data_IF_111566486064
#
_entry.id   IF_111566486064
#
_cell.length_a   1.000
_cell.length_b   1.000
_cell.length_c   1.000
_cell.angle_alpha   90.00
_cell.angle_beta   90.00
_cell.angle_gamma   90.00
#
_symmetry.space_group_name_H-M   'P 1'
#
loop_
_entity.id
_entity.type
_entity.pdbx_description
1 polymer ?
#
# COMPACT_ATOMS: atom_id res chain seq x y z
N UNK A 1 6.84 -32.10 -14.55
CA UNK A 1 6.65 -31.77 -13.26
C UNK A 1 7.45 -30.71 -13.05
N UNK A 2 8.63 -30.58 -13.78
CA UNK A 2 9.69 -29.49 -13.03
C UNK A 2 9.32 -27.96 -13.77
N UNK A 3 8.16 -27.86 -13.98
CA UNK A 3 7.60 -26.48 -14.24
C UNK A 3 7.27 -26.08 -12.88
N UNK A 4 6.58 -26.74 -11.89
CA UNK A 4 5.73 -26.30 -11.08
C UNK A 4 7.22 -25.61 -9.88
N UNK A 5 7.89 -26.69 -10.07
CA UNK A 5 9.52 -26.51 -9.07
C UNK A 5 9.83 -24.60 -9.62
N UNK A 6 9.89 -24.15 -10.64
CA UNK A 6 10.61 -22.78 -11.14
C UNK A 6 10.04 -21.76 -10.79
N UNK A 7 8.91 -21.74 -10.76
CA UNK A 7 7.29 -21.17 -10.17
C UNK A 7 7.76 -21.17 -8.71
N UNK A 8 7.95 -22.01 -8.37
CA UNK A 8 8.04 -22.09 -6.55
C UNK A 8 9.27 -21.34 -5.75
N UNK A 9 10.28 -21.70 -6.98
CA UNK A 9 11.88 -21.11 -6.47
C UNK A 9 11.70 -19.91 -6.52
N UNK A 10 11.69 -19.10 -7.70
CA UNK A 10 11.23 -17.79 -8.21
C UNK A 10 10.45 -17.56 -6.65
N UNK A 11 8.96 -17.60 -6.50
CA UNK A 11 8.28 -16.78 -5.75
C UNK A 11 8.51 -17.40 -4.24
N UNK A 12 9.19 -18.54 -3.54
CA UNK A 12 9.99 -18.76 -2.22
C UNK A 12 11.07 -17.74 -1.94
N UNK A 13 11.95 -17.25 -2.95
CA UNK A 13 13.37 -16.21 -2.27
C UNK A 13 12.68 -14.81 -2.19
N UNK A 14 11.69 -14.75 -3.50
CA UNK A 14 10.89 -13.11 -2.90
C UNK A 14 10.04 -13.18 -1.80
N UNK A 15 9.41 -14.28 -1.33
CA UNK A 15 8.75 -14.63 -0.27
C UNK A 15 9.67 -14.08 1.24
N UNK A 16 10.78 -15.19 1.10
CA UNK A 16 12.02 -14.91 2.23
C UNK A 16 12.25 -13.57 1.96
N UNK A 17 12.28 -12.74 1.54
CA UNK A 17 13.03 -11.43 1.32
C UNK A 17 11.44 -10.44 1.64
N UNK A 18 10.38 -10.75 1.55
CA UNK A 18 9.27 -10.93 2.06
C UNK A 18 8.64 -10.96 3.81
N UNK A 19 9.45 -12.13 4.37
CA UNK A 19 9.17 -11.87 5.59
C UNK A 19 10.30 -11.16 6.01
N UNK A 20 9.22 -9.82 6.87
CA UNK A 20 9.93 -9.25 7.04
C UNK A 20 10.66 -9.05 8.53
N UNK A 21 11.95 -8.41 8.56
CA UNK A 21 12.36 -8.52 9.96
C UNK A 21 11.62 -7.99 11.01
N UNK A 22 10.15 -7.07 10.55
CA UNK A 22 9.31 -6.80 11.61
C UNK A 22 8.68 -8.23 12.07
N UNK A 23 8.38 -9.09 11.64
CA UNK A 23 7.93 -10.64 12.01
C UNK A 23 8.81 -10.96 13.12
N UNK A 24 10.25 -11.14 12.80
CA UNK A 24 10.99 -11.52 13.67
C UNK A 24 11.02 -10.82 14.70
N UNK A 25 11.27 -9.67 14.79
CA UNK A 25 10.92 -8.29 15.89
C UNK A 25 9.74 -8.86 17.00
N UNK A 26 8.58 -9.09 15.83
CA UNK A 26 7.67 -9.08 16.66
C UNK A 26 7.87 -10.54 17.52
N UNK A 27 7.90 -11.48 17.36
CA UNK A 27 7.99 -12.63 17.43
C UNK A 27 9.00 -12.74 18.41
N UNK A 28 10.00 -12.09 18.66
CA UNK A 28 10.85 -12.09 19.46
C UNK A 28 10.68 -10.87 21.01
N UNK A 29 9.87 -10.38 20.73
CA UNK A 29 9.80 -9.41 21.91
C UNK A 29 7.98 -9.90 22.74
N UNK A 30 7.39 -10.83 21.18
CA UNK A 30 6.12 -12.03 21.78
C UNK A 30 6.93 -13.10 22.96
N UNK A 31 7.88 -13.65 22.62
CA UNK A 31 8.29 -14.88 22.90
C UNK A 31 8.76 -14.44 24.33
N UNK A 32 9.42 -12.94 24.43
CA UNK A 32 10.08 -12.93 25.78
C UNK A 32 9.07 -12.01 26.68
N UNK A 33 7.77 -11.83 25.76
CA UNK A 33 6.13 -11.45 26.92
C UNK A 33 5.86 -12.45 27.46
N UNK A 34 5.65 -13.75 26.34
CA UNK A 34 5.13 -14.99 26.85
C UNK A 34 6.13 -15.62 27.73
N UNK A 35 7.26 -15.55 28.12
CA UNK A 35 8.49 -16.34 28.78
C UNK A 35 7.96 -15.11 30.63
N UNK A 36 7.89 -13.93 30.34
CA UNK A 36 7.33 -13.48 31.94
C UNK A 36 6.13 -13.35 32.14
N UNK A 37 4.79 -14.15 31.41
CA UNK A 37 3.69 -14.85 31.86
C UNK A 37 3.87 -16.39 32.53
N UNK A 38 4.88 -17.18 32.13
CA UNK A 38 5.03 -18.31 32.65
C UNK A 38 5.58 -18.13 33.91
N UNK A 39 5.22 -19.01 35.14
CA UNK A 39 5.32 -19.05 36.38
C UNK A 39 6.79 -19.13 36.46
N UNK A 40 7.50 -18.35 37.01
CA UNK A 40 9.10 -18.70 37.90
C UNK A 40 9.83 -19.53 37.90
N UNK A 41 10.44 -20.39 37.26
CA UNK A 41 10.56 -22.13 37.77
C UNK A 41 11.50 -22.02 38.95
N UNK A 42 11.52 -21.45 39.32
CA UNK A 42 12.03 -21.32 41.13
C UNK A 42 11.07 -21.90 42.08
N UNK A 43 11.79 -23.55 42.23
CA UNK A 43 10.75 -24.18 43.19
C UNK A 43 10.42 -25.69 42.55
N UNK A 44 11.14 -26.49 42.19
CA UNK A 44 10.40 -27.52 42.02
C UNK A 44 11.80 -28.92 42.71
N UNK A 45 11.70 -28.68 44.26
CA UNK A 45 11.90 -29.39 45.33
C UNK A 45 10.72 -30.26 44.68
N UNK A 46 9.18 -30.33 44.98
CA UNK A 46 8.60 -31.13 45.09
C UNK A 46 6.87 -31.09 44.21
N UNK A 47 6.83 -30.66 43.11
CA UNK A 47 6.27 -30.28 42.22
C UNK A 47 4.94 -31.70 41.83
N UNK A 48 3.79 -31.74 42.19
CA UNK A 48 3.51 -32.66 41.49
C UNK A 48 2.17 -31.92 40.97
N UNK A 49 1.73 -33.02 40.03
CA UNK A 49 0.52 -32.43 38.64
C UNK A 49 1.06 -31.59 37.31
N UNK A 50 0.21 -30.82 36.86
CA UNK A 50 0.89 -30.08 36.04
C UNK A 50 1.94 -29.48 35.91
N UNK A 51 2.22 -28.63 36.95
CA UNK A 51 3.70 -28.32 37.36
C UNK A 51 4.77 -29.29 36.84
N UNK A 52 5.10 -30.77 37.09
CA UNK A 52 5.91 -31.51 37.41
C UNK A 52 6.65 -31.69 35.62
N UNK A 53 5.44 -31.42 34.42
CA UNK A 53 5.73 -31.20 33.43
C UNK A 53 6.75 -30.34 32.82
N UNK A 54 6.43 -28.90 33.99
CA UNK A 54 6.88 -28.03 33.30
C UNK A 54 8.80 -28.16 33.71
N UNK A 55 9.55 -28.89 35.44
CA UNK A 55 10.29 -29.16 35.83
C UNK A 55 11.21 -29.97 35.48
N UNK A 56 10.59 -31.30 34.52
CA UNK A 56 10.97 -32.44 34.02
C UNK A 56 11.79 -31.79 32.75
N UNK A 57 10.97 -30.78 31.90
CA UNK A 57 11.21 -30.02 30.81
C UNK A 57 12.40 -30.07 30.55
N UNK A 58 13.27 -29.06 31.76
CA UNK A 58 14.65 -28.99 31.68
C UNK A 58 15.55 -29.38 31.02
N UNK A 59 15.33 -31.08 30.98
CA UNK A 59 15.85 -31.74 29.55
C UNK A 59 14.96 -31.51 28.42
N UNK A 60 15.35 -30.32 27.68
CA UNK A 60 14.76 -30.68 26.39
C UNK A 60 15.07 -31.62 25.61
N UNK A 61 14.65 -32.69 25.67
CA UNK A 61 14.27 -33.36 23.93
C UNK A 61 14.13 -32.88 22.91
N UNK A 62 15.37 -33.05 22.70
CA UNK A 62 14.99 -32.50 20.53
C UNK A 62 14.18 -33.03 20.21
N UNK A 63 13.43 -33.84 20.41
CA UNK A 63 11.79 -33.69 20.03
C UNK A 63 11.23 -32.51 20.31
N UNK A 64 10.80 -32.02 21.37
CA UNK A 64 9.82 -30.75 22.17
C UNK A 64 10.55 -29.58 21.25
N UNK A 65 12.30 -29.51 20.96
CA UNK A 65 12.78 -28.61 20.39
C UNK A 65 11.67 -28.89 18.76
N UNK A 66 12.27 -29.54 18.34
CA UNK A 66 12.09 -29.72 16.91
C UNK A 66 10.08 -29.24 16.72
N UNK A 67 9.34 -29.96 17.64
CA UNK A 67 8.38 -29.46 17.86
C UNK A 67 8.03 -27.64 17.94
N UNK A 68 8.49 -27.06 19.35
CA UNK A 68 8.27 -25.76 19.29
C UNK A 68 8.71 -25.21 17.99
N UNK A 69 10.18 -25.93 17.38
CA UNK A 69 10.54 -24.44 16.46
C UNK A 69 9.55 -24.48 14.73
N UNK A 70 9.03 -26.14 14.45
CA UNK A 70 7.81 -26.33 14.04
C UNK A 70 6.89 -25.30 14.35
N UNK A 71 6.42 -25.38 15.43
CA UNK A 71 4.54 -24.28 15.70
C UNK A 71 5.27 -22.99 15.21
N UNK A 72 6.78 -23.06 16.03
CA UNK A 72 6.95 -20.90 15.72
C UNK A 72 7.32 -20.65 14.68
N UNK A 73 8.09 -21.54 13.39
CA UNK A 73 7.85 -21.36 12.16
C UNK A 73 6.82 -21.33 11.38
N UNK A 74 5.81 -21.92 11.81
CA UNK A 74 3.95 -21.77 11.29
C UNK A 74 3.40 -20.91 12.14
N UNK A 75 3.59 -20.90 13.03
CA UNK A 75 3.12 -19.37 13.51
C UNK A 75 4.11 -17.86 12.82
N UNK A 76 5.11 -17.80 12.77
CA UNK A 76 5.71 -16.82 11.89
C UNK A 76 5.12 -16.76 10.36
N UNK A 77 4.88 -17.96 9.85
CA UNK A 77 4.61 -17.75 8.10
C UNK A 77 3.04 -17.76 8.48
N UNK A 78 1.97 -18.28 9.13
CA UNK A 78 0.54 -18.02 9.12
C UNK A 78 0.34 -16.09 9.44
N UNK A 79 1.18 -15.80 10.59
CA UNK A 79 1.03 -14.47 10.88
C UNK A 79 1.43 -14.02 9.64
N UNK A 80 2.59 -13.90 8.90
CA UNK A 80 2.54 -12.98 7.73
C UNK A 80 2.05 -13.22 6.61
N UNK A 81 1.11 -14.21 6.42
CA UNK A 81 0.04 -14.07 5.32
C UNK A 81 -1.01 -12.76 5.82
N UNK A 82 -1.72 -13.79 7.20
CA UNK A 82 -2.29 -12.67 7.83
C UNK A 82 -1.90 -11.68 7.90
N UNK A 83 -1.13 -10.85 8.04
CA UNK A 83 -0.40 -9.29 7.65
C UNK A 83 -1.06 -8.73 6.21
N UNK A 84 -0.24 -10.29 5.03
CA UNK A 84 -0.54 -9.99 4.41
C UNK A 84 -1.60 -9.56 3.23
N UNK A 85 -2.52 -10.55 3.87
CA UNK A 85 -4.13 -10.19 3.32
C UNK A 85 -4.66 -8.99 4.05
N UNK A 86 -4.43 -8.69 5.42
CA UNK A 86 -5.13 -7.20 6.12
C UNK A 86 -4.19 -6.11 5.48
N UNK A 87 -3.52 -5.89 4.65
CA UNK A 87 -2.67 -4.63 4.39
C UNK A 87 -3.77 -3.92 3.00
N UNK A 88 -4.24 -4.53 2.41
CA UNK A 88 -5.15 -3.74 1.85
C UNK A 88 -5.95 -2.88 2.23
N UNK A 89 -7.10 -3.76 3.46
CA UNK A 89 -7.41 -2.72 4.52
C UNK A 89 -7.24 -1.93 5.54
N UNK A 90 -6.03 -2.45 5.94
CA UNK A 90 -5.37 -1.18 6.94
C UNK A 90 -4.81 0.17 5.46
N UNK A 91 -4.73 -0.21 4.63
CA UNK A 91 -4.50 0.81 3.56
C UNK A 91 -5.86 1.74 3.16
N UNK A 92 -6.74 1.06 3.00
CA UNK A 92 -7.85 1.51 3.48
C UNK A 92 -8.53 2.52 4.61
N UNK A 93 -8.39 1.74 5.35
CA UNK A 93 -8.51 2.50 6.79
C UNK A 93 -7.47 4.00 6.75
N UNK A 94 -6.33 3.75 6.47
CA UNK A 94 -5.89 4.82 6.68
C UNK A 94 -5.49 5.79 5.10
N UNK A 95 -6.30 5.30 4.28
CA UNK A 95 -6.96 6.61 3.17
C UNK A 95 -8.68 7.05 3.66
N UNK A 96 -8.65 6.18 4.59
CA UNK A 96 -9.91 6.98 5.35
C UNK A 96 -11.34 6.34 4.82
N UNK A 97 -11.22 5.92 3.80
CA UNK A 97 -12.24 5.07 3.08
C UNK A 97 -13.91 4.33 4.63
N UNK A 98 -13.12 3.51 5.14
CA UNK A 98 -13.35 2.95 6.02
C UNK A 98 -13.83 3.46 7.45
N UNK A 99 -13.32 4.88 7.57
CA UNK A 99 -13.51 5.21 8.83
C UNK A 99 -15.17 5.35 9.32
N UNK A 100 -15.36 5.60 10.44
CA UNK A 100 -16.97 5.29 11.40
C UNK A 100 -17.56 6.96 10.64
N UNK A 101 -18.50 6.67 10.15
CA UNK A 101 -19.60 7.84 10.05
C UNK A 101 -20.85 7.92 11.08
N UNK A 102 -21.17 6.97 11.47
CA UNK A 102 -21.37 6.64 12.61
C UNK A 102 -21.17 6.52 14.39
N UNK A 103 -22.03 7.51 15.23
CA UNK A 103 -21.76 7.09 16.98
C UNK A 103 -20.53 8.30 17.27
N UNK A 104 -19.95 8.15 18.37
CA UNK A 104 -18.81 8.98 18.87
C UNK A 104 -18.36 9.02 17.80
N UNK A 105 -17.25 8.00 17.20
CA UNK A 105 -16.17 8.30 16.51
C UNK A 105 -16.14 8.98 15.16
N UNK A 106 -17.65 9.52 14.80
CA UNK A 106 -17.98 10.35 13.55
C UNK A 106 -17.37 11.85 14.25
N UNK A 107 -17.49 12.25 15.33
CA UNK A 107 -16.97 13.58 15.73
C UNK A 107 -15.29 13.56 15.48
N UNK A 108 -15.03 12.53 15.85
CA UNK A 108 -13.14 12.58 15.71
C UNK A 108 -12.74 12.46 14.21
N UNK A 109 -13.55 11.64 13.09
CA UNK A 109 -13.41 11.59 11.94
C UNK A 109 -14.13 13.33 11.40
N UNK A 110 -15.03 14.03 12.10
CA UNK A 110 -15.14 15.25 11.58
C UNK A 110 -13.83 15.95 11.56
N UNK A 111 -13.19 16.20 12.95
CA UNK A 111 -12.39 16.99 13.81
C UNK A 111 -11.14 17.00 12.75
N UNK A 112 -10.96 15.79 12.24
CA UNK A 112 -9.66 15.41 11.08
C UNK A 112 -9.89 16.20 9.87
N UNK A 113 -10.95 16.00 9.60
CA UNK A 113 -11.32 16.76 8.34
C UNK A 113 -11.57 17.98 8.18
N UNK A 114 -11.93 18.48 9.56
CA UNK A 114 -11.85 20.21 9.35
C UNK A 114 -10.44 20.50 9.64
N UNK A 115 -9.21 19.77 10.24
CA UNK A 115 -8.06 20.43 10.04
C UNK A 115 -6.95 20.24 9.15
N UNK A 116 -7.77 19.27 8.44
CA UNK A 116 -7.33 18.90 6.82
C UNK A 116 -7.64 19.97 5.86
N UNK A 117 -9.33 20.83 5.88
CA UNK A 117 -9.42 21.63 5.33
C UNK A 117 -9.09 23.10 5.49
N UNK A 118 -8.76 23.20 7.02
CA UNK A 118 -8.14 24.46 7.46
C UNK A 118 -6.60 24.28 6.90
N UNK A 119 -5.92 23.74 6.58
CA UNK A 119 -4.78 22.94 6.55
C UNK A 119 -4.89 23.55 5.22
N UNK A 120 -5.62 22.89 4.04
CA UNK A 120 -5.97 23.41 2.52
C UNK A 120 -5.78 25.31 2.55
N UNK A 121 -7.58 25.45 3.08
CA UNK A 121 -7.44 27.07 3.15
C UNK A 121 -5.98 27.73 3.21
N UNK A 122 -5.14 27.38 3.96
CA UNK A 122 -3.87 27.99 4.32
C UNK A 122 -2.73 27.75 2.85
N UNK A 123 -2.77 26.41 2.35
CA UNK A 123 -2.40 26.24 1.33
C UNK A 123 -2.70 27.37 0.32
N UNK A 124 -4.16 27.73 0.06
CA UNK A 124 -4.50 28.44 -0.84
C UNK A 124 -4.30 29.95 -0.58
N UNK A 125 -4.54 30.50 0.50
CA UNK A 125 -4.07 31.59 1.16
C UNK A 125 -2.81 32.00 0.86
N UNK A 126 -1.45 30.62 0.74
CA UNK A 126 -0.47 31.39 0.44
C UNK A 126 0.10 30.94 -0.89
N UNK A 127 -0.68 30.66 -2.18
CA UNK A 127 -0.58 30.07 -3.34
C UNK A 127 -1.93 30.61 -4.32
N UNK A 128 -2.44 31.73 -4.24
CA UNK A 128 -3.73 32.44 -4.73
C UNK A 128 -3.41 31.81 -5.98
N UNK A 129 -4.80 31.50 -6.47
CA UNK A 129 -5.20 31.66 -7.91
C UNK A 129 -5.05 32.37 -8.64
N UNK A 130 -4.05 33.59 -8.35
CA UNK A 130 -4.09 34.45 -9.27
C UNK A 130 -3.71 34.41 -10.62
N UNK A 131 -3.68 35.06 -11.82
CA UNK A 131 -2.95 35.25 -13.38
C UNK A 131 -1.78 34.57 -13.27
N UNK A 132 -1.03 33.52 -13.81
CA UNK A 132 0.39 32.61 -14.12
C UNK A 132 1.42 34.55 -14.39
N UNK A 133 1.56 35.26 -13.47
CA UNK A 133 2.19 35.88 -13.70
C UNK A 133 3.63 35.67 -13.66
N UNK A 134 4.53 35.29 -15.12
CA UNK A 134 5.33 35.24 -15.02
C UNK A 134 6.76 34.57 -14.02
N UNK A 135 7.22 33.83 -13.94
CA UNK A 135 8.04 33.46 -12.79
C UNK A 135 8.99 34.18 -13.20
N UNK A 136 9.70 35.04 -13.89
CA UNK A 136 10.45 35.80 -14.61
C UNK A 136 10.46 37.44 -14.47
N UNK A 137 9.39 37.88 -13.51
CA UNK A 137 9.13 39.12 -13.65
C UNK A 137 8.96 38.99 -11.76
N UNK A 138 8.91 38.38 -11.24
CA UNK A 138 9.57 37.94 -9.93
C UNK A 138 10.48 37.72 -9.60
N UNK A 139 11.73 37.11 -10.09
CA UNK A 139 13.06 36.69 -10.20
C UNK A 139 13.91 37.82 -10.42
N UNK A 140 13.70 38.75 -11.13
CA UNK A 140 14.54 40.03 -11.09
C UNK A 140 14.87 40.95 -10.15
N UNK A 141 13.90 40.76 -9.15
CA UNK A 141 14.33 41.74 -7.90
C UNK A 141 14.99 41.18 -6.68
N UNK A 142 14.94 39.68 -6.62
CA UNK A 142 15.53 38.97 -5.34
C UNK A 142 16.86 38.48 -5.94
N UNK A 143 17.70 38.76 -5.76
CA UNK A 143 19.22 38.08 -6.02
C UNK A 143 19.47 38.12 -4.45
N UNK A 144 19.76 36.73 -4.34
CA UNK A 144 21.02 36.15 -2.89
C UNK A 144 19.97 34.69 -2.42
N UNK A 145 20.60 34.37 -1.86
CA UNK A 145 20.20 33.41 -1.04
C UNK A 145 18.53 33.42 -0.48
N UNK A 146 18.00 34.58 -0.26
CA UNK A 146 17.01 34.69 0.29
C UNK A 146 15.88 34.59 -0.88
N UNK A 147 16.15 34.41 -2.29
CA UNK A 147 15.56 34.37 -3.52
C UNK A 147 15.42 32.65 -3.60
N UNK A 148 16.30 31.79 -3.35
CA UNK A 148 16.35 30.49 -3.55
C UNK A 148 15.78 29.83 -2.38
N UNK A 149 15.74 30.54 -1.30
CA UNK A 149 14.62 29.89 -0.41
C UNK A 149 13.40 30.14 -0.26
N UNK A 150 13.05 31.03 -0.50
CA UNK A 150 11.43 31.88 -0.89
C UNK A 150 10.82 30.60 -2.38
N UNK A 151 12.09 30.85 -3.17
CA UNK A 151 11.44 29.89 -4.61
C UNK A 151 11.28 28.25 -4.22
N UNK A 152 12.31 28.08 -3.05
CA UNK A 152 11.94 26.66 -2.48
C UNK A 152 10.75 26.45 -1.48
N UNK A 153 10.27 27.84 -0.97
CA UNK A 153 9.47 27.97 0.06
C UNK A 153 7.88 27.40 -1.18
N UNK A 154 7.50 28.12 -1.95
CA UNK A 154 6.62 28.30 -2.82
C UNK A 154 6.63 27.09 -3.59
N UNK A 155 7.76 26.22 -4.32
CA UNK A 155 7.82 24.77 -4.68
C UNK A 155 7.08 23.84 -3.90
N UNK A 156 7.88 23.86 -2.62
CA UNK A 156 6.89 23.32 -1.22
C UNK A 156 5.93 23.15 -1.17
N UNK A 157 5.53 24.47 -0.81
CA UNK A 157 4.01 24.78 -0.80
C UNK A 157 2.84 24.14 -1.86
N UNK A 158 3.09 24.31 -3.13
CA UNK A 158 2.78 24.02 -4.33
C UNK A 158 2.45 22.17 -4.41
N UNK A 159 3.91 21.99 -4.44
CA UNK A 159 3.92 20.41 -3.72
C UNK A 159 3.04 19.45 -2.72
N UNK A 160 2.61 20.54 -1.72
CA UNK A 160 1.62 20.48 -0.66
C UNK A 160 0.46 20.15 -1.26
N UNK A 161 0.22 21.68 -1.74
CA UNK A 161 -1.09 21.84 -2.11
C UNK A 161 -1.74 20.79 -3.59
N UNK A 162 -0.63 20.31 -4.05
CA UNK A 162 -1.31 19.07 -5.14
C UNK A 162 -1.88 18.09 -4.69
N UNK A 163 -1.33 17.39 -3.19
CA UNK A 163 -1.66 16.69 -2.43
C UNK A 163 -2.72 16.36 -1.61
N UNK A 164 -3.86 17.91 -2.11
CA UNK A 164 -5.09 17.90 -1.29
C UNK A 164 -6.17 18.11 -2.70
N UNK A 165 -7.25 17.13 -2.47
CA UNK A 165 -8.47 17.11 -3.29
C UNK A 165 -9.51 18.65 -3.11
N UNK A 166 -10.16 18.89 -3.77
CA UNK A 166 -11.21 20.07 -3.41
C UNK A 166 -11.51 19.96 -1.96
N UNK A 167 -12.24 20.65 -1.55
CA UNK A 167 -12.73 20.91 0.07
C UNK A 167 -13.62 20.51 0.06
N UNK A 168 -14.74 20.25 -0.40
CA UNK A 168 -15.85 18.55 -0.29
C UNK A 168 -15.55 17.17 -0.71
N UNK A 169 -14.47 17.52 -1.16
CA UNK A 169 -13.61 15.71 -1.43
C UNK A 169 -12.19 15.17 -0.22
N UNK A 170 -12.69 16.54 0.84
CA UNK A 170 -10.80 16.33 1.64
C UNK A 170 -11.39 15.19 2.59
N UNK A 171 -10.38 14.55 2.59
CA UNK A 171 -10.63 12.95 3.32
C UNK A 171 -10.28 13.01 4.76
N UNK A 172 -9.91 12.74 5.71
CA UNK A 172 -9.72 12.67 7.46
C UNK A 172 -8.16 11.95 7.40
N UNK A 173 -7.55 11.56 6.42
CA UNK A 173 -6.07 11.32 6.46
C UNK A 173 -5.32 12.23 5.34
N UNK A 174 -4.09 12.06 5.12
CA UNK A 174 -3.20 12.50 4.35
C UNK A 174 -2.96 11.72 3.49
N UNK A 175 -3.14 10.05 3.49
CA UNK A 175 -2.98 9.61 2.47
C UNK A 175 -4.19 9.26 1.62
N UNK A 176 -5.77 9.60 2.34
CA UNK A 176 -6.80 9.47 2.08
C UNK A 176 -6.83 11.16 0.98
N UNK A 177 -5.91 12.15 1.79
CA UNK A 177 -6.79 13.19 0.63
C UNK A 177 -5.04 13.43 -0.59
N UNK A 178 -3.84 12.29 -0.41
CA UNK A 178 -3.42 12.46 -1.70
C UNK A 178 -4.18 11.51 -2.57
N UNK A 179 -4.52 9.86 -2.64
CA UNK A 179 -5.63 9.30 -3.61
C UNK A 179 -6.03 10.05 -3.83
N UNK A 180 -7.34 11.20 -3.46
CA UNK A 180 -8.71 11.90 -3.46
C UNK A 180 -8.76 12.60 -4.78
N UNK A 181 -6.87 13.35 -4.06
CA UNK A 181 -6.62 14.55 -5.33
C UNK A 181 -5.84 13.90 -6.31
N UNK A 182 -5.02 13.09 -6.58
CA UNK A 182 -4.81 11.94 -7.92
C UNK A 182 -6.01 11.73 -8.83
N UNK A 183 -7.01 10.84 -7.91
CA UNK A 183 -8.09 10.53 -8.67
C UNK A 183 -8.96 11.85 -9.32
N UNK A 184 -9.15 13.16 -8.43
CA UNK A 184 -9.25 13.95 -9.05
C UNK A 184 -9.00 14.84 -10.13
N UNK A 185 -7.65 14.62 -10.32
CA UNK A 185 -6.56 15.47 -11.15
C UNK A 185 -7.08 14.85 -12.70
N UNK A 186 -6.89 13.26 -12.57
CA UNK A 186 -7.26 12.07 -13.39
C UNK A 186 -8.70 12.68 -13.97
N UNK A 187 -9.73 12.64 -13.35
CA UNK A 187 -10.90 12.40 -13.50
C UNK A 187 -10.89 14.38 -13.89
N UNK A 188 -10.72 15.62 -14.01
CA UNK A 188 -10.53 16.68 -14.39
C UNK A 188 -9.54 16.90 -15.73
N UNK A 189 -8.77 15.87 -15.64
CA UNK A 189 -7.54 16.02 -17.01
C UNK A 189 -8.17 15.52 -18.18
N UNK A 190 -9.23 14.22 -17.56
CA UNK A 190 -8.91 13.11 -18.64
C UNK A 190 -10.78 12.76 -18.82
N UNK A 191 -11.41 13.09 -18.17
CA UNK A 191 -12.76 12.73 -17.57
C UNK A 191 -12.87 11.52 -17.41
N UNK A 192 -11.49 10.45 -16.80
CA UNK A 192 -11.78 9.25 -16.04
C UNK A 192 -12.31 9.38 -15.04
N UNK A 193 -13.30 8.23 -14.49
CA UNK A 193 -13.15 7.98 -13.31
C UNK A 193 -12.41 6.52 -12.80
N UNK A 194 -11.14 6.55 -12.15
CA UNK A 194 -10.47 5.88 -11.66
C UNK A 194 -11.13 4.10 -10.95
N UNK A 195 -12.07 4.25 -10.18
CA UNK A 195 -13.00 3.51 -9.99
C UNK A 195 -13.87 2.46 -11.04
N UNK A 196 -14.17 3.11 -11.86
CA UNK A 196 -14.49 1.87 -13.47
C UNK A 196 -13.59 2.29 -14.01
N UNK A 197 -12.54 2.91 -14.93
CA UNK A 197 -11.69 2.54 -15.96
C UNK A 197 -10.42 2.02 -15.25
N UNK A 198 -10.45 1.68 -14.42
CA UNK A 198 -9.01 1.00 -14.10
C UNK A 198 -8.99 -0.58 -14.52
N UNK A 199 -9.75 -1.28 -14.83
CA UNK A 199 -9.38 -2.83 -15.57
C UNK A 199 -8.94 -2.03 -16.80
N UNK A 200 -10.03 -1.36 -17.37
CA UNK A 200 -9.31 -1.42 -18.82
C UNK A 200 -8.05 -0.60 -19.38
N UNK A 201 -7.47 0.60 -18.02
CA UNK A 201 -6.19 0.92 -18.13
C UNK A 201 -5.33 -0.29 -17.97
N UNK A 202 -5.63 -1.22 -16.96
CA UNK A 202 -4.47 -1.97 -16.75
C UNK A 202 -4.28 -3.15 -17.79
N UNK A 203 -5.36 -3.17 -18.68
CA UNK A 203 -5.44 -3.84 -19.83
C UNK A 203 -4.69 -2.64 -20.96
N UNK A 204 -4.22 -1.68 -20.97
CA UNK A 204 -4.09 -0.96 -21.77
C UNK A 204 -2.36 -0.63 -22.00
N UNK A 205 -2.07 -0.97 -20.75
CA UNK A 205 -1.00 -0.66 -20.35
C UNK A 205 0.50 -1.64 -20.95
N UNK A 206 1.79 -0.63 -21.31
CA UNK A 206 2.50 -1.82 -21.68
C UNK A 206 2.83 -2.15 -20.33
N UNK A 207 3.66 -3.60 -20.86
CA UNK A 207 4.44 -4.48 -20.13
C UNK A 207 5.31 -3.26 -18.77
N UNK A 208 6.37 -2.98 -19.64
CA UNK A 208 7.18 -1.94 -18.78
C UNK A 208 6.58 -0.81 -17.48
N UNK A 209 5.43 -0.30 -18.23
CA UNK A 209 4.92 0.64 -17.33
C UNK A 209 3.68 0.13 -15.91
N UNK A 210 3.56 -1.11 -16.46
CA UNK A 210 2.53 -2.07 -15.72
C UNK A 210 3.52 -2.54 -14.39
N UNK A 211 4.92 -3.23 -14.73
CA UNK A 211 5.67 -3.49 -14.08
C UNK A 211 6.59 -2.73 -12.95
N UNK A 212 6.93 -1.39 -13.77
CA UNK A 212 6.82 -0.04 -12.98
C UNK A 212 6.31 0.11 -11.69
N UNK A 213 4.47 0.52 -12.23
CA UNK A 213 3.55 0.58 -11.08
C UNK A 213 2.94 -0.11 -10.22
N UNK A 214 3.41 -1.25 -10.43
CA UNK A 214 3.30 -2.87 -9.88
C UNK A 214 4.60 -3.20 -8.56
N UNK A 215 5.44 -2.52 -8.93
CA UNK A 215 7.09 -2.67 -8.45
C UNK A 215 6.55 -1.24 -7.27
N UNK A 216 5.92 -0.31 -7.33
CA UNK A 216 5.20 0.95 -6.97
C UNK A 216 4.40 0.72 -5.87
N UNK A 217 3.62 -0.46 -6.38
CA UNK A 217 2.26 -0.98 -5.42
C UNK A 217 2.73 -2.11 -4.26
N UNK A 218 4.02 -2.73 -4.79
CA UNK A 218 4.10 -4.00 -3.92
C UNK A 218 5.01 -3.02 -2.97
N UNK A 219 6.11 -2.17 -3.10
CA UNK A 219 6.79 -0.70 -2.03
C UNK A 219 5.57 -0.37 -1.12
N UNK A 220 4.63 0.15 -1.27
CA UNK A 220 3.34 0.31 -0.22
C UNK A 220 2.75 -0.67 0.44
N UNK A 221 2.87 -1.56 -0.44
CA UNK A 221 1.81 -3.17 0.58
C UNK A 221 3.15 -3.49 1.67
N UNK A 222 4.38 -3.58 1.08
CA UNK A 222 5.68 -3.97 2.23
C UNK A 222 5.99 -3.13 2.97
N UNK A 223 5.16 -1.37 3.25
CA UNK A 223 5.14 -0.25 4.02
C UNK A 223 4.52 -0.43 4.86
N UNK A 224 3.16 -1.34 4.50
CA UNK A 224 1.97 -0.74 4.98
C UNK A 224 2.14 -2.56 6.40
N UNK A 225 2.57 -3.32 5.49
CA UNK A 225 2.70 -4.41 6.15
C UNK A 225 4.00 -4.55 7.47
N UNK A 226 4.98 -3.73 7.20
CA UNK A 226 5.85 -3.33 8.30
C UNK A 226 5.24 -2.55 9.54
N UNK A 227 4.76 -1.51 8.88
CA UNK A 227 3.88 -0.09 9.64
C UNK A 227 2.78 -1.35 10.87
N UNK A 228 2.23 -2.45 10.21
CA UNK A 228 1.41 -3.22 11.10
C UNK A 228 2.36 -4.21 12.05
N UNK A 229 3.44 -5.00 12.05
CA UNK A 229 4.51 -5.76 12.73
C UNK A 229 5.34 -4.42 13.86
N UNK A 230 5.15 -3.35 13.46
CA UNK A 230 5.62 -2.39 14.31
C UNK A 230 4.50 -1.73 15.16
N UNK A 231 2.99 -1.56 15.01
CA UNK A 231 2.08 -1.49 15.64
C UNK A 231 1.72 -2.66 16.53
N UNK A 232 2.20 -3.91 16.04
CA UNK A 232 1.53 -5.10 16.95
C UNK A 232 2.19 -5.00 17.99
N UNK A 233 4.11 -4.99 17.92
CA UNK A 233 4.82 -5.01 18.80
C UNK A 233 5.10 -4.21 19.32
N UNK A 234 4.66 -3.00 19.31
CA UNK A 234 4.54 -2.25 20.23
C UNK A 234 3.05 -2.31 21.13
N UNK A 235 2.71 -3.23 20.65
CA UNK A 235 1.24 -3.44 21.97
C UNK A 235 1.40 -4.83 22.83
N UNK A 236 2.37 -5.74 21.79
CA UNK A 236 2.81 -6.65 22.91
C UNK A 236 3.85 -6.35 24.00
N UNK A 237 4.70 -5.56 23.63
CA UNK A 237 5.50 -4.75 24.44
C UNK A 237 4.66 -3.56 25.59
N UNK A 238 4.09 -3.24 25.46
CA UNK A 238 3.28 -2.34 26.35
C UNK A 238 1.89 -3.97 27.12
N UNK A 239 1.59 -4.85 26.43
CA UNK A 239 1.41 -5.58 27.58
C UNK A 239 2.44 -6.22 28.63
N UNK A 240 3.59 -6.86 27.78
CA UNK A 240 4.64 -7.16 28.79
C UNK A 240 4.75 -6.32 29.74
N UNK A 241 5.26 -4.83 29.82
CA UNK A 241 5.38 -4.10 30.72
C UNK A 241 4.12 -3.80 31.72
N UNK A 242 2.51 -4.39 31.03
CA UNK A 242 1.92 -4.23 31.87
C UNK A 242 1.53 -5.37 33.05
N UNK A 243 1.80 -6.29 32.63
CA UNK A 243 1.93 -8.05 33.24
C UNK A 243 3.09 -7.56 34.19
N UNK A 244 4.37 -7.58 33.89
CA UNK A 244 5.84 -6.95 34.12
C UNK A 244 5.28 -6.42 35.87
N UNK A 245 4.70 -5.14 35.83
CA UNK A 245 4.30 -4.32 36.43
C UNK A 245 3.32 -4.89 37.32
N UNK A 246 2.65 -5.58 37.28
CA UNK A 246 1.63 -6.27 38.20
C UNK A 246 1.62 -7.67 38.75
N UNK A 247 2.63 -8.29 38.20
CA UNK A 247 3.53 -9.27 39.07
C UNK A 247 4.61 -8.82 40.04
N UNK A 248 5.13 -7.74 39.78
CA UNK A 248 6.16 -7.68 40.35
C UNK A 248 7.98 -8.43 40.41
N UNK A 249 7.56 -9.58 39.54
CA UNK A 249 8.54 -10.46 39.38
C UNK A 249 9.39 -10.52 38.71
N UNK A 250 9.24 -9.08 37.95
CA UNK A 250 11.05 -8.37 36.64
C UNK A 250 12.17 -7.72 36.74
N UNK A 251 11.84 -7.09 38.30
CA UNK A 251 12.78 -6.40 38.55
C UNK A 251 12.75 -5.36 37.49
N UNK A 252 13.37 -4.24 37.75
CA UNK A 252 13.43 -3.15 37.05
C UNK A 252 14.21 -2.96 35.44
N UNK A 253 15.10 -4.25 35.17
CA UNK A 253 15.38 -4.44 34.09
C UNK A 253 14.52 -5.37 33.37
N UNK A 254 13.91 -5.79 33.63
CA UNK A 254 13.13 -6.65 32.65
C UNK A 254 12.04 -5.52 32.25
N UNK A 255 11.12 -4.65 33.38
CA UNK A 255 10.55 -3.56 32.98
C UNK A 255 11.05 -2.10 31.95
N UNK A 256 12.25 -2.12 32.44
CA UNK A 256 13.00 -1.26 31.25
C UNK A 256 12.98 -1.64 29.86
N UNK A 257 13.21 -2.82 29.83
CA UNK A 257 13.75 -4.06 28.09
C UNK A 257 11.99 -3.39 27.89
N UNK A 258 11.32 -3.46 28.30
CA UNK A 258 9.99 -3.90 27.53
C UNK A 258 9.64 -2.00 27.27
N UNK A 259 9.68 -1.30 27.85
CA UNK A 259 9.39 0.22 27.85
C UNK A 259 10.40 0.20 26.97
N UNK A 260 11.68 0.15 26.48
CA UNK A 260 12.51 1.18 25.71
C UNK A 260 12.04 0.13 24.46
N UNK A 261 11.79 -1.29 24.31
CA UNK A 261 10.71 -1.88 23.03
C UNK A 261 9.91 -1.41 22.83
N UNK A 262 8.70 -0.75 23.42
CA UNK A 262 7.50 -0.17 23.37
C UNK A 262 7.92 1.12 22.55
N UNK A 263 8.95 2.07 23.01
CA UNK A 263 9.03 3.28 22.77
C UNK A 263 9.89 3.12 21.02
N UNK A 264 10.85 2.14 21.48
CA UNK A 264 11.78 1.65 19.85
C UNK A 264 10.56 1.67 18.87
N UNK A 265 9.40 0.71 19.14
CA UNK A 265 8.53 -0.06 18.48
C UNK A 265 7.56 0.98 17.85
N UNK A 266 7.42 2.27 18.60
CA UNK A 266 6.41 3.27 18.47
C UNK A 266 7.40 4.18 17.60
N UNK A 267 8.20 4.45 17.91
CA UNK A 267 9.31 5.53 16.75
C UNK A 267 9.14 4.66 15.48
N UNK A 268 9.64 3.85 15.42
CA UNK A 268 9.73 2.72 14.71
C UNK A 268 7.97 2.88 13.55
N UNK A 269 7.36 2.98 14.18
CA UNK A 269 5.76 3.09 13.52
C UNK A 269 5.84 3.98 13.12
N UNK A 270 5.72 5.26 13.75
CA UNK A 270 6.06 6.64 13.15
C UNK A 270 6.73 7.11 12.12
N UNK A 271 8.00 6.32 12.19
CA UNK A 271 9.05 6.54 10.71
C UNK A 271 8.20 5.72 9.52
N UNK A 272 7.94 4.72 9.84
CA UNK A 272 7.37 3.75 8.83
C UNK A 272 6.13 4.48 8.04
N UNK A 273 5.31 4.92 9.01
CA UNK A 273 4.05 5.80 8.55
C UNK A 273 4.10 7.18 7.80
N UNK A 274 5.22 7.75 8.30
CA UNK A 274 5.99 8.92 7.79
C UNK A 274 6.63 8.55 6.28
N UNK A 275 7.65 7.16 6.18
CA UNK A 275 8.04 6.58 5.05
C UNK A 275 6.80 6.36 3.91
N UNK A 276 5.63 5.62 4.57
CA UNK A 276 4.23 5.66 3.88
C UNK A 276 3.48 6.31 3.66
N UNK A 277 3.22 7.46 4.21
CA UNK A 277 2.67 8.75 3.24
C UNK A 277 3.41 8.97 2.30
N UNK A 278 5.08 8.95 1.89
CA UNK A 278 5.97 9.36 1.13
C UNK A 278 5.76 8.25 -0.04
N UNK A 279 5.57 7.06 0.13
CA UNK A 279 5.71 6.27 -0.91
C UNK A 279 4.11 6.37 -1.43
N UNK A 280 3.19 6.71 -0.86
CA UNK A 280 1.76 7.24 -1.44
C UNK A 280 2.03 8.30 -2.36
N UNK A 281 2.46 9.19 -1.93
CA UNK A 281 2.52 10.61 -2.83
C UNK A 281 3.12 10.14 -4.28
N UNK A 282 4.60 9.20 -4.48
CA UNK A 282 5.53 8.83 -5.44
C UNK A 282 4.54 8.14 -6.03
N UNK A 283 3.98 6.79 -5.58
CA UNK A 283 2.76 6.10 -6.69
C UNK A 283 1.56 6.79 -6.89
N UNK A 284 0.96 7.80 -6.18
CA UNK A 284 -0.11 8.69 -7.39
C UNK A 284 0.68 9.61 -8.50
N UNK A 285 1.94 10.13 -8.05
CA UNK A 285 2.55 10.65 -9.55
C UNK A 285 2.50 9.97 -10.25
N UNK A 286 2.68 8.40 -9.99
CA UNK A 286 3.55 7.02 -11.33
C UNK A 286 2.39 7.08 -11.86
N UNK A 287 1.41 6.96 -10.97
CA UNK A 287 -0.08 6.40 -11.56
C UNK A 287 -0.26 7.39 -12.72
N UNK A 288 -0.43 8.63 -12.38
CA UNK A 288 -0.56 10.25 -13.08
C UNK A 288 0.48 9.78 -14.38
N UNK A 289 1.59 10.05 -14.35
CA UNK A 289 2.88 9.81 -15.34
C UNK A 289 2.46 8.87 -16.43
N UNK A 290 2.40 7.56 -15.95
CA UNK A 290 1.64 6.16 -16.59
C UNK A 290 0.62 6.60 -17.47
N UNK A 291 -0.78 6.80 -16.76
CA UNK A 291 -2.02 7.34 -17.66
C UNK A 291 -1.89 8.39 -18.56
N UNK A 292 -1.02 9.56 -18.40
CA UNK A 292 -0.75 10.25 -19.27
C UNK A 292 0.23 9.54 -20.87
N UNK A 293 0.41 8.84 -20.28
CA UNK A 293 1.76 7.77 -21.33
C UNK A 293 1.15 6.86 -22.38
N UNK A 294 -0.43 6.35 -21.02
CA UNK A 294 -0.75 5.22 -21.90
C UNK A 294 -2.07 5.82 -22.30
N UNK A 295 -2.63 7.20 -22.59
CA UNK A 295 -3.71 8.22 -23.10
C UNK A 295 -4.25 6.93 -24.17
N UNK A 296 -3.58 6.97 -25.39
CA UNK A 296 -3.88 7.06 -26.55
C UNK A 296 -4.37 5.59 -26.64
N UNK A 297 -3.55 4.44 -25.73
CA UNK A 297 -3.87 3.61 -25.75
C UNK A 297 -5.13 2.88 -24.77
N UNK A 298 -5.52 3.47 -24.17
CA UNK A 298 -6.93 3.08 -23.39
C UNK A 298 -7.77 3.55 -24.35
N UNK A 299 -7.97 4.62 -25.01
CA UNK A 299 -8.91 4.94 -26.48
C UNK A 299 -9.27 3.63 -26.85
N UNK A 300 -8.00 2.90 -27.48
CA UNK A 300 -7.64 2.12 -28.80
C UNK A 300 -8.03 0.76 -28.22
N UNK A 301 -7.62 0.46 -27.02
CA UNK A 301 -8.16 -0.76 -26.49
C UNK A 301 -9.53 -0.71 -26.12
N UNK A 302 -10.28 0.22 -26.30
CA UNK A 302 -11.76 0.31 -25.67
C UNK A 302 -12.66 0.15 -26.95
N UNK A 303 -11.99 0.41 -28.05
CA UNK A 303 -12.76 0.35 -29.13
C UNK A 303 -12.71 1.76 -29.04
N UNK A 304 -12.65 2.71 -29.00
CA UNK A 304 -13.46 4.25 -28.75
C UNK A 304 -12.28 5.05 -29.31
N UNK A 305 -12.57 6.13 -30.00
CA UNK A 305 -12.35 7.01 -30.92
C UNK A 305 -11.31 7.88 -30.58
N UNK A 306 -10.44 8.01 -30.76
CA UNK A 306 -8.90 8.73 -30.36
C UNK A 306 -9.41 10.24 -30.36
N UNK A 307 -9.43 10.94 -28.94
CA UNK A 307 -9.67 12.31 -29.13
C UNK A 307 -8.57 13.27 -29.88
N UNK A 308 -8.89 14.51 -30.86
CA UNK A 308 -7.91 14.93 -31.02
C UNK A 308 -7.71 15.89 -30.40
N UNK A 309 -8.20 16.83 -29.29
CA UNK A 309 -7.70 17.68 -28.45
C UNK A 309 -8.05 17.37 -26.26
N UNK A 310 -7.37 18.24 -26.05
CA UNK A 310 -7.64 18.37 -24.61
C UNK A 310 -9.17 17.95 -23.81
N UNK A 311 -9.80 18.97 -24.43
CA UNK A 311 -11.36 19.42 -24.69
C UNK A 311 -12.08 17.89 -25.02
N UNK A 312 -12.07 17.33 -26.12
CA UNK A 312 -12.53 16.11 -26.49
C UNK A 312 -12.09 15.36 -25.57
N UNK A 313 -11.01 14.57 -25.13
CA UNK A 313 -10.15 14.05 -24.04
C UNK A 313 -10.88 13.97 -22.89
N UNK A 314 -11.62 15.01 -22.16
CA UNK A 314 -12.10 15.30 -20.91
C UNK A 314 -13.75 14.79 -21.41
N UNK A 315 -14.35 15.15 -22.24
CA UNK A 315 -15.27 14.84 -22.60
C UNK A 315 -15.64 13.53 -23.14
N UNK A 316 -14.72 12.50 -24.29
CA UNK A 316 -14.40 11.54 -24.49
C UNK A 316 -14.60 10.64 -23.29
N UNK A 317 -13.69 10.71 -22.44
CA UNK A 317 -12.97 9.86 -21.46
C UNK A 317 -14.46 10.04 -20.23
N UNK A 318 -15.13 10.99 -20.53
CA UNK A 318 -16.53 10.86 -19.16
C UNK A 318 -17.45 10.03 -19.83
N UNK A 319 -17.68 10.19 -20.92
CA UNK A 319 -18.62 9.38 -22.11
C UNK A 319 -18.30 7.62 -21.60
N UNK A 320 -17.08 7.58 -22.21
CA UNK A 320 -16.12 5.92 -21.43
C UNK A 320 -16.73 5.79 -19.90
N UNK A 321 -16.48 6.64 -19.14
CA UNK A 321 -16.45 6.11 -18.07
C UNK A 321 -18.15 5.93 -17.58
N UNK A 322 -19.08 6.42 -18.14
CA UNK A 322 -20.48 6.56 -17.92
C UNK A 322 -20.88 5.17 -18.50
N UNK A 323 -20.21 4.58 -20.22
CA UNK A 323 -20.26 3.65 -20.52
C UNK A 323 -19.99 2.23 -19.65
N UNK A 324 -18.98 2.44 -18.88
CA UNK A 324 -18.13 1.46 -17.96
C UNK A 324 -19.04 1.25 -16.64
N UNK A 325 -19.17 2.22 -16.07
CA UNK A 325 -19.81 2.48 -15.01
C UNK A 325 -21.67 1.32 -14.57
N UNK A 326 -21.98 1.64 -15.86
CA UNK A 326 -23.50 1.08 -16.05
C UNK A 326 -24.35 1.48 -15.34
N UNK A 327 -24.56 2.83 -15.00
CA UNK A 327 -24.99 3.61 -14.67
C UNK A 327 -26.02 4.27 -16.10
N UNK A 328 -26.61 3.54 -15.96
CA UNK A 328 -27.89 3.64 -17.69
C UNK A 328 -28.85 4.50 -17.37
N UNK A 329 -28.80 5.69 -17.75
CA UNK A 329 -28.77 7.24 -18.50
C UNK A 329 -28.39 7.87 -19.27
N UNK A 330 -27.17 8.03 -18.71
CA UNK A 330 -25.83 8.87 -19.47
C UNK A 330 -25.09 7.44 -20.84
N UNK A 331 -25.23 6.71 -20.65
CA UNK A 331 -24.36 5.98 -21.60
C UNK A 331 -25.33 6.28 -23.07
N UNK A 332 -24.62 7.27 -23.69
CA UNK A 332 -24.96 7.40 -24.74
C UNK A 332 -24.87 6.46 -25.82
N UNK A 333 -26.16 6.49 -26.79
CA UNK A 333 -26.77 5.71 -27.71
C UNK A 333 -25.05 6.02 -28.82
N UNK A 334 -24.13 5.98 -28.86
CA UNK A 334 -22.95 5.65 -28.54
C UNK A 334 -22.31 4.90 -30.08
N UNK A 335 -23.20 4.73 -31.23
CA UNK A 335 -22.94 3.49 -32.27
C UNK A 335 -21.78 3.50 -32.34
N UNK A 336 -21.13 1.94 -32.57
CA UNK A 336 -20.06 1.47 -32.18
C UNK A 336 -19.73 1.65 -34.13
N UNK A 337 -18.90 2.64 -34.79
CA UNK A 337 -18.54 2.66 -35.40
C UNK A 337 -17.38 1.80 -35.64
N UNK A 338 -17.56 0.89 -36.81
CA UNK A 338 -16.37 -0.04 -36.95
C UNK A 338 -15.58 0.83 -37.88
N UNK A 339 -13.70 0.28 -37.76
CA UNK A 339 -12.45 1.59 -37.69
C UNK A 339 -12.59 1.14 -39.40
N UNK A 340 -12.78 2.58 -39.96
CA UNK A 340 -12.80 2.52 -41.63
C UNK A 340 -11.91 2.03 -42.12
N UNK A 341 -10.53 1.52 -41.48
CA UNK A 341 -9.67 0.93 -42.22
C UNK A 341 -9.94 -0.87 -41.56
N UNK A 342 -9.99 -2.46 -42.31
CA UNK A 342 -9.67 -3.55 -42.12
C UNK A 342 -8.36 -3.43 -40.97
N UNK A 343 -8.84 -3.54 -39.49
CA UNK A 343 -7.33 -3.48 -38.77
C UNK A 343 -6.86 -4.63 -38.90
N UNK A 344 -5.63 -4.89 -39.09
CA UNK A 344 -4.94 -5.76 -39.14
C UNK A 344 -5.40 -6.85 -38.22
N UNK A 345 -5.97 -8.17 -39.13
CA UNK A 345 -6.89 -9.26 -38.94
C UNK A 345 -5.76 -9.58 -37.50
N UNK A 346 -6.27 -9.19 -36.23
CA UNK A 346 -6.14 -10.08 -35.11
C UNK A 346 -6.62 -11.62 -34.79
N UNK A 347 -4.76 -12.02 -35.84
CA UNK A 347 -4.53 -13.43 -35.78
C UNK A 347 -4.86 -14.00 -34.33
N UNK A 348 -5.74 -14.55 -33.92
CA UNK A 348 -6.23 -15.04 -32.77
C UNK A 348 -5.69 -16.39 -32.90
N UNK A 349 -4.22 -16.58 -32.80
CA UNK A 349 -3.83 -17.66 -32.85
C UNK A 349 -4.46 -19.01 -33.06
N UNK A 350 -4.61 -19.52 -33.89
CA UNK A 350 -5.45 -20.18 -33.74
C UNK A 350 -5.34 -21.27 -32.84
N UNK A 351 -6.22 -21.98 -31.72
CA UNK A 351 -5.61 -22.44 -31.11
C UNK A 351 -5.66 -23.81 -31.38
N UNK A 352 -3.89 -24.04 -31.04
CA UNK A 352 -3.69 -25.68 -31.99
C UNK A 352 -4.34 -26.55 -32.14
N UNK A 353 -4.97 -26.97 -33.21
CA UNK A 353 -6.16 -27.95 -33.31
C UNK A 353 -5.63 -29.30 -31.99
N UNK A 354 -6.77 -29.58 -31.75
CA UNK A 354 -6.33 -31.17 -30.77
C UNK A 354 -6.41 -32.20 -31.94
N UNK A 355 -4.99 -32.40 -32.15
CA UNK A 355 -5.13 -33.67 -32.78
C UNK A 355 -3.16 -33.23 -33.63
N UNK A 356 -2.60 -32.54 -33.49
CA UNK A 356 -1.52 -32.52 -34.26
C UNK A 356 -0.48 -32.48 -33.32
N UNK A 357 -0.20 -33.89 -33.16
CA UNK A 357 1.15 -34.68 -32.42
C UNK A 357 2.26 -34.04 -32.77
N UNK A 358 2.93 -33.11 -31.28
CA UNK A 358 4.62 -33.11 -31.54
C UNK A 358 5.63 -33.39 -32.57
N UNK A 359 6.06 -33.25 -33.68
CA UNK A 359 7.00 -34.24 -33.83
C UNK A 359 7.72 -34.62 -32.64
N UNK A 360 8.15 -35.73 -32.75
CA UNK A 360 8.97 -36.57 -32.09
C UNK A 360 10.36 -35.73 -32.52
N UNK A 361 11.10 -35.06 -31.62
CA UNK A 361 12.37 -34.45 -31.89
C UNK A 361 13.34 -35.76 -31.55
N UNK A 362 13.98 -36.45 -32.41
CA UNK A 362 14.50 -37.71 -32.29
C UNK A 362 16.33 -37.15 -32.33
N UNK A 363 16.50 -37.44 -30.57
CA UNK A 363 18.03 -37.03 -30.60
C UNK A 363 18.61 -37.65 -31.11
N UNK A 364 19.92 -37.12 -31.86
CA UNK A 364 20.79 -37.97 -32.64
C UNK A 364 21.84 -37.23 -31.90
N UNK A 365 22.78 -38.21 -31.60
CA UNK A 365 23.73 -37.94 -30.23
C UNK A 365 24.95 -38.26 -31.43
N UNK A 366 26.17 -37.20 -31.43
CA UNK A 366 27.34 -38.02 -31.74
C UNK A 366 28.37 -38.36 -29.88
#
# INVERSE_FOLDING_TARGET
MEVLGSFAMGRAKGWLTRVSGGALVFWTVAALAARSWLPPARGCPDARGSADLWCQGSRFDVVILCVYGVLAIAAIVGSTLVVAASSASIIHFLAGTTWPTRGFPRYWTAWRVRRHQRTLARLLARDPAGPAVPAQTQAATATGADAALSSLALSRARSRRRRYPRPVSVAPTRIGNSLAAMTERVTVRHGWDLAWSWELIDLALPKALADRLRGDSDRLTARGQNLLWALLTCLVALAGTGVTWWREDGGALVLGAFAAAAAGAALAAFLLFRGLCAAVDVYCDSVEAVLVAARADVYRVAGWPAPATPEEERVSGAALTGYLSRRGAQAPSTPFVPPADPAPVFALTPLPAPGTGAPSQQQAAP
#
